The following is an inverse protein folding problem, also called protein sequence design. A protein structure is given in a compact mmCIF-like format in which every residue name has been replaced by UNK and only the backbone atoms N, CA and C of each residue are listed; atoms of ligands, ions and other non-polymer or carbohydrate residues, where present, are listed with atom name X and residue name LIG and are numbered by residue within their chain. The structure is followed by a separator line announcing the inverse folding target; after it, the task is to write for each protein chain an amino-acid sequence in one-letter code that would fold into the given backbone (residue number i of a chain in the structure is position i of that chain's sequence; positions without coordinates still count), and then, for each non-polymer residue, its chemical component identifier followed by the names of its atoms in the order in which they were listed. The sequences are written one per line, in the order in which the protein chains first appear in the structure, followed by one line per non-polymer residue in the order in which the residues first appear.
data_IF_608534398817
#
_entry.id   IF_608534398817
#
_cell.length_a   1.000
_cell.length_b   1.000
_cell.length_c   1.000
_cell.angle_alpha   90.00
_cell.angle_beta   90.00
_cell.angle_gamma   90.00
#
_symmetry.space_group_name_H-M   'P 1'
#
loop_
_entity.id
_entity.type
_entity.pdbx_description
1 polymer ?
#
# COMPACT_ATOMS: atom_id res chain seq x y z
N UNK A 1 -12.02 -67.63 25.54
CA UNK A 1 -11.93 -66.90 24.36
C UNK A 1 -13.20 -65.72 23.81
N UNK A 2 -12.53 -64.58 23.73
CA UNK A 2 -13.63 -63.58 23.65
C UNK A 2 -13.55 -63.54 21.93
N UNK A 3 -14.31 -62.53 21.44
CA UNK A 3 -15.33 -61.22 21.67
C UNK A 3 -16.42 -61.31 21.06
N UNK A 4 -17.48 -61.12 21.59
CA UNK A 4 -17.69 -59.38 21.44
C UNK A 4 -17.48 -58.30 20.57
N UNK A 5 -18.81 -58.57 19.25
CA UNK A 5 -18.58 -57.28 18.33
C UNK A 5 -19.93 -56.36 18.51
N UNK A 6 -19.56 -55.33 19.37
CA UNK A 6 -19.88 -54.25 19.63
C UNK A 6 -20.26 -53.17 17.90
N UNK A 7 -21.58 -52.82 17.29
CA UNK A 7 -21.71 -52.17 16.53
C UNK A 7 -21.99 -50.68 17.04
N UNK A 8 -21.01 -49.50 16.92
CA UNK A 8 -21.12 -48.91 16.74
C UNK A 8 -21.76 -47.64 16.14
N UNK A 9 -22.72 -47.21 15.55
CA UNK A 9 -23.33 -46.42 14.64
C UNK A 9 -22.76 -44.98 14.90
N UNK A 10 -21.67 -44.55 14.18
CA UNK A 10 -21.26 -43.58 13.87
C UNK A 10 -22.65 -42.04 13.34
N UNK A 11 -22.63 -41.29 14.42
CA UNK A 11 -23.32 -40.21 14.28
C UNK A 11 -22.69 -39.44 13.61
N UNK A 12 -22.91 -38.77 12.01
CA UNK A 12 -22.47 -37.45 11.45
C UNK A 12 -22.82 -36.80 11.72
N UNK A 13 -21.40 -35.67 12.00
CA UNK A 13 -21.57 -33.93 12.61
C UNK A 13 -21.95 -33.45 11.58
N UNK A 14 -23.33 -32.75 11.13
CA UNK A 14 -23.79 -32.07 9.95
C UNK A 14 -22.54 -30.64 10.19
N UNK A 15 -21.71 -30.76 9.51
CA UNK A 15 -20.61 -29.62 8.99
C UNK A 15 -21.92 -28.31 8.92
N UNK A 16 -22.34 -27.51 9.75
CA UNK A 16 -22.70 -26.27 10.00
C UNK A 16 -21.73 -25.46 9.08
N UNK A 17 -21.93 -25.23 7.65
CA UNK A 17 -21.17 -24.32 6.53
C UNK A 17 -21.85 -22.75 7.64
N UNK A 18 -21.08 -22.28 8.35
CA UNK A 18 -21.04 -21.10 8.69
C UNK A 18 -20.86 -19.85 7.40
N UNK A 19 -21.65 -19.24 7.11
CA UNK A 19 -22.09 -18.51 6.09
C UNK A 19 -21.00 -17.65 6.52
N UNK A 20 -19.91 -17.33 6.13
CA UNK A 20 -18.34 -15.71 6.40
C UNK A 20 -19.67 -14.84 6.34
N UNK A 21 -19.47 -13.81 7.04
CA UNK A 21 -20.26 -12.48 7.22
C UNK A 21 -19.88 -11.87 6.13
N UNK A 22 -20.73 -12.26 4.46
CA UNK A 22 -19.82 -10.82 4.01
C UNK A 22 -19.73 -9.43 4.27
N UNK A 23 -18.65 -8.53 4.64
CA UNK A 23 -19.15 -7.22 5.03
C UNK A 23 -19.06 -6.15 4.56
N UNK A 24 -19.97 -6.42 5.02
CA UNK A 24 -21.44 -5.05 4.09
C UNK A 24 -21.05 -3.52 4.26
N UNK A 25 -19.63 -3.23 4.52
CA UNK A 25 -19.14 -2.05 4.73
C UNK A 25 -18.78 -1.29 3.14
N UNK A 26 -18.88 -2.07 2.22
CA UNK A 26 -18.34 -1.41 0.81
C UNK A 26 -19.47 -0.58 0.04
N UNK A 27 -20.95 -1.44 0.59
CA UNK A 27 -21.93 -1.05 -0.51
C UNK A 27 -22.63 0.22 -0.07
N UNK A 28 -23.15 1.12 -0.91
CA UNK A 28 -23.85 2.02 -1.22
C UNK A 28 -23.24 3.54 -0.31
N UNK A 29 -22.47 3.46 0.25
CA UNK A 29 -21.20 4.51 1.05
C UNK A 29 -20.33 4.90 0.43
N UNK A 30 -20.16 4.60 -1.37
CA UNK A 30 -19.05 5.33 -2.71
C UNK A 30 -18.92 7.15 -2.47
N UNK A 31 -19.63 6.99 -1.72
CA UNK A 31 -19.50 8.74 -0.79
C UNK A 31 -17.66 8.59 -0.93
N UNK A 32 -17.06 9.83 -1.45
CA UNK A 32 -15.84 9.77 -1.62
C UNK A 32 -15.42 9.76 -0.37
N UNK A 33 -14.48 8.06 -0.75
CA UNK A 33 -13.55 7.43 0.57
C UNK A 33 -13.02 8.82 1.02
N UNK A 34 -12.28 8.62 2.08
CA UNK A 34 -10.80 9.50 2.04
C UNK A 34 -9.64 8.96 1.58
N UNK A 35 -8.78 9.44 1.27
CA UNK A 35 -7.25 9.73 0.80
C UNK A 35 -6.97 8.34 1.37
N UNK A 36 -6.84 8.10 2.54
CA UNK A 36 -6.69 7.31 3.96
C UNK A 36 -7.72 6.43 4.19
N UNK A 37 -8.28 6.35 3.47
CA UNK A 37 -9.27 4.63 2.99
C UNK A 37 -9.37 4.08 1.65
N UNK A 38 -9.41 2.75 1.79
CA UNK A 38 -9.71 1.56 0.65
C UNK A 38 -10.50 0.53 0.94
N UNK A 39 -11.80 0.50 0.03
CA UNK A 39 -12.69 -0.88 0.11
C UNK A 39 -12.03 -1.94 -0.14
N UNK A 40 -11.81 -2.83 0.41
CA UNK A 40 -11.56 -4.02 0.07
C UNK A 40 -12.71 -5.16 0.48
N UNK A 41 -13.52 -5.55 -0.71
CA UNK A 41 -14.66 -6.37 -0.79
C UNK A 41 -14.40 -7.50 0.21
N UNK A 42 -13.67 -8.22 0.51
CA UNK A 42 -12.78 -9.13 1.61
C UNK A 42 -13.38 -8.83 3.14
N UNK A 43 -12.52 -7.69 3.66
CA UNK A 43 -12.07 -7.08 4.35
C UNK A 43 -12.89 -5.82 5.34
N UNK A 44 -13.50 -5.41 3.97
CA UNK A 44 -14.43 -4.15 4.19
C UNK A 44 -13.83 -2.87 4.39
N UNK A 45 -13.81 -1.39 4.76
CA UNK A 45 -12.68 -0.39 4.92
C UNK A 45 -11.83 -0.38 5.48
N UNK A 46 -10.25 -0.63 4.43
CA UNK A 46 -9.21 -0.02 5.50
C UNK A 46 -9.05 1.07 5.84
N UNK A 47 -8.24 1.26 6.69
CA UNK A 47 -7.94 2.72 6.95
C UNK A 47 -6.31 3.28 7.24
N UNK A 48 -5.64 4.00 6.67
CA UNK A 48 -4.18 4.00 6.95
C UNK A 48 -4.03 5.80 7.59
N UNK A 49 -3.28 5.73 8.76
CA UNK A 49 -3.49 6.82 9.82
C UNK A 49 -1.94 7.24 9.87
N UNK A 50 -1.60 8.07 10.08
CA UNK A 50 0.04 8.91 9.99
C UNK A 50 -0.33 9.50 11.27
N UNK A 51 0.01 9.44 12.64
CA UNK A 51 0.20 9.69 13.53
C UNK A 51 1.32 9.73 14.77
N UNK A 52 1.45 10.94 15.04
CA UNK A 52 3.20 10.91 16.00
C UNK A 52 3.91 10.11 15.99
N UNK A 53 4.75 10.38 14.16
CA UNK A 53 5.57 9.29 13.43
C UNK A 53 5.16 8.35 13.17
N UNK A 54 4.15 7.69 13.07
CA UNK A 54 3.49 6.17 13.20
C UNK A 54 2.51 5.98 11.99
N UNK A 55 2.79 4.83 11.36
CA UNK A 55 1.75 4.85 10.14
C UNK A 55 0.96 3.91 10.63
N UNK A 56 0.00 3.33 10.87
CA UNK A 56 -0.85 3.21 10.72
C UNK A 56 -2.07 2.29 9.76
N UNK A 57 -2.42 0.63 10.20
CA UNK A 57 -2.87 0.21 9.37
C UNK A 57 -3.89 -0.52 10.35
N UNK A 58 -5.26 0.44 9.98
CA UNK A 58 -6.71 -0.48 10.58
C UNK A 58 -7.29 -1.43 9.29
N UNK A 59 -7.59 -2.46 9.94
CA UNK A 59 -8.49 -3.64 9.53
C UNK A 59 -9.33 -3.96 10.06
N UNK A 60 -10.47 -3.76 9.39
CA UNK A 60 -11.67 -4.24 10.41
C UNK A 60 -11.71 -5.82 10.71
N UNK A 61 -11.78 -5.55 12.34
CA UNK A 61 -12.04 -7.05 12.96
C UNK A 61 -10.66 -7.35 13.22
N UNK A 62 -9.76 -6.57 13.37
CA UNK A 62 -8.19 -6.93 13.50
C UNK A 62 -7.75 -5.70 14.67
N UNK A 63 -6.68 -5.95 15.62
CA UNK A 63 -5.84 -4.53 16.24
C UNK A 63 -5.17 -3.49 15.35
N UNK A 64 -5.26 -2.61 15.27
CA UNK A 64 -4.52 -1.77 14.81
C UNK A 64 -3.22 -2.14 14.23
N UNK A 65 -2.89 -2.47 13.43
CA UNK A 65 -1.09 -2.49 13.56
C UNK A 65 -0.28 -1.02 12.51
N UNK A 66 0.86 -1.42 13.31
CA UNK A 66 1.66 -0.44 13.41
C UNK A 66 2.74 -0.61 11.89
N UNK A 67 3.07 0.02 10.66
CA UNK A 67 3.28 -0.64 9.76
C UNK A 67 4.83 0.02 9.41
N UNK A 68 4.70 1.39 10.36
CA UNK A 68 6.41 1.88 10.22
C UNK A 68 6.42 2.51 11.60
N UNK A 69 7.45 3.36 11.75
CA UNK A 69 7.64 4.56 12.91
C UNK A 69 8.99 5.72 12.18
N UNK A 70 8.60 6.77 12.04
CA UNK A 70 9.24 7.78 10.91
C UNK A 70 9.85 8.24 12.48
N UNK A 71 11.56 8.19 12.36
CA UNK A 71 12.04 8.77 13.60
C UNK A 71 12.22 10.27 13.10
N UNK A 72 11.64 11.08 13.95
CA UNK A 72 11.61 12.62 14.41
C UNK A 72 11.97 13.34 13.02
N UNK A 73 13.79 13.02 13.04
CA UNK A 73 14.55 13.65 12.29
C UNK A 73 14.22 13.72 10.53
N UNK A 74 13.76 12.86 10.03
CA UNK A 74 12.66 12.04 8.81
C UNK A 74 11.24 12.63 8.85
N UNK A 75 10.59 13.10 9.56
CA UNK A 75 9.46 13.49 9.77
C UNK A 75 8.85 14.10 8.38
N UNK A 76 7.88 13.75 8.21
CA UNK A 76 7.25 14.05 6.74
C UNK A 76 6.41 15.68 7.06
N UNK A 77 6.20 15.86 8.31
CA UNK A 77 5.47 17.37 8.84
C UNK A 77 7.16 18.56 9.06
N UNK A 78 8.08 18.42 8.84
CA UNK A 78 8.98 18.91 8.79
C UNK A 78 8.66 19.83 7.24
N UNK A 79 8.85 19.12 6.50
CA UNK A 79 8.87 19.83 4.97
C UNK A 79 7.25 19.23 4.72
N UNK A 80 6.10 19.42 5.04
CA UNK A 80 4.75 20.01 4.81
C UNK A 80 4.34 18.18 3.71
N UNK A 81 4.64 17.63 4.27
CA UNK A 81 4.39 16.53 3.39
C UNK A 81 3.41 15.29 3.85
N UNK A 82 3.06 15.42 5.19
CA UNK A 82 2.69 14.42 5.69
C UNK A 82 1.22 14.12 5.27
N UNK A 83 0.46 14.50 4.38
CA UNK A 83 -0.82 14.68 3.39
C UNK A 83 -0.56 13.18 2.83
N UNK A 84 0.76 13.56 1.97
CA UNK A 84 1.28 12.83 0.77
C UNK A 84 1.20 11.06 1.33
N UNK A 85 1.35 10.80 2.79
CA UNK A 85 0.85 9.76 2.99
C UNK A 85 -0.54 9.16 3.37
N UNK A 86 -0.87 8.33 2.22
CA UNK A 86 -1.94 7.53 2.00
C UNK A 86 -2.05 6.59 1.01
N UNK A 87 -3.67 5.74 1.12
CA UNK A 87 -3.50 4.98 0.07
C UNK A 87 -3.77 5.54 -1.34
N UNK A 88 -3.40 4.25 -2.09
CA UNK A 88 -3.79 4.53 -3.12
C UNK A 88 -5.50 4.37 -3.54
N UNK A 89 -5.90 5.52 -4.11
CA UNK A 89 -7.47 4.95 -3.93
C UNK A 89 -8.11 3.14 -4.65
N UNK A 90 -8.85 2.92 -4.85
CA UNK A 90 -9.86 1.36 -4.85
C UNK A 90 -9.41 0.92 -6.75
N UNK A 91 -9.28 2.46 -7.61
CA UNK A 91 -9.09 2.08 -8.77
C UNK A 91 -7.63 2.23 -9.43
N UNK A 92 -6.67 1.90 -8.34
CA UNK A 92 -5.18 2.22 -8.46
C UNK A 92 -4.94 0.70 -7.21
N UNK A 93 -5.71 0.08 -7.63
CA UNK A 93 -5.26 -1.07 -6.30
C UNK A 93 -5.69 -2.39 -6.87
N UNK A 94 -4.53 -2.75 -7.80
CA UNK A 94 -4.90 -4.06 -8.74
C UNK A 94 -4.47 -5.01 -7.82
N UNK A 95 -3.60 -4.89 -6.72
CA UNK A 95 -3.12 -6.26 -5.83
C UNK A 95 -3.62 -6.53 -5.04
N UNK A 96 -5.11 -5.75 -4.22
CA UNK A 96 -5.50 -5.62 -3.29
C UNK A 96 -6.35 -7.08 -3.26
N UNK A 97 -6.58 -7.95 -4.07
CA UNK A 97 -7.28 -9.05 -4.16
C UNK A 97 -6.75 -9.90 -3.64
N UNK A 98 -5.32 -9.74 -3.93
CA UNK A 98 -3.98 -11.06 -3.74
C UNK A 98 -3.18 -10.67 -2.33
N UNK A 99 -4.13 -9.78 -1.40
CA UNK A 99 -3.46 -9.45 0.10
C UNK A 99 -2.36 -8.68 -0.42
N UNK A 100 -2.31 -7.57 -1.19
CA UNK A 100 -1.11 -6.74 -1.91
C UNK A 100 -2.27 -5.47 -1.16
N UNK A 101 -1.45 -4.52 -0.25
CA UNK A 101 -1.95 -2.85 0.18
C UNK A 101 -1.03 -2.38 -0.51
N UNK A 102 -1.14 -1.20 -1.48
CA UNK A 102 -0.45 -0.11 -2.19
C UNK A 102 -0.87 1.57 -1.11
N UNK A 103 0.47 1.88 -0.64
CA UNK A 103 0.21 3.46 -0.48
C UNK A 103 1.26 3.96 -0.42
N UNK A 104 0.91 5.07 -0.58
CA UNK A 104 2.45 6.45 -1.08
C UNK A 104 2.60 6.61 0.45
N UNK A 105 4.14 6.43 0.88
CA UNK A 105 4.82 6.74 1.90
C UNK A 105 5.83 7.83 1.72
N UNK A 106 5.71 9.04 2.54
CA UNK A 106 6.75 10.44 2.26
C UNK A 106 7.32 10.01 3.39
N UNK A 107 9.10 10.70 3.47
CA UNK A 107 9.84 11.01 4.88
C UNK A 107 10.73 12.01 4.06
N UNK A 108 11.46 12.70 4.99
CA UNK A 108 11.85 14.07 4.39
C UNK A 108 13.27 12.85 4.24
N UNK A 109 14.44 13.62 3.20
CA UNK A 109 15.38 12.97 2.71
C UNK A 109 16.77 12.83 3.71
N UNK A 110 16.62 14.18 4.79
CA UNK A 110 18.05 14.33 5.32
C UNK A 110 17.96 14.66 6.60
N UNK A 111 18.41 14.37 7.89
CA UNK A 111 17.88 15.29 9.07
C UNK A 111 18.95 16.25 8.86
N UNK A 112 18.33 17.56 9.80
CA UNK A 112 18.98 18.92 10.46
C UNK A 112 18.16 19.50 9.56
N UNK A 113 18.86 20.89 9.23
CA UNK A 113 18.20 22.01 8.24
C UNK A 113 18.11 22.16 7.03
N UNK A 114 19.04 20.55 6.25
CA UNK A 114 18.40 20.94 4.68
C UNK A 114 19.42 20.64 4.05
N UNK A 115 20.69 21.88 4.71
CA UNK A 115 21.36 22.12 3.80
C UNK A 115 21.97 21.33 2.36
N UNK A 116 22.34 21.81 1.41
CA UNK A 116 22.53 20.76 -0.02
C UNK A 116 21.78 21.20 -1.19
N UNK A 117 22.11 20.56 -2.55
CA UNK A 117 21.21 21.11 -2.92
C UNK A 117 19.69 20.00 -3.58
N UNK A 118 19.85 19.08 -2.84
CA UNK A 118 18.45 18.51 -2.08
C UNK A 118 17.65 18.49 -0.63
N UNK A 119 18.56 19.86 -0.31
CA UNK A 119 18.46 19.79 0.96
C UNK A 119 17.67 18.99 1.87
N UNK A 120 16.40 19.43 2.55
CA UNK A 120 15.56 18.74 3.34
C UNK A 120 14.61 18.25 2.23
N UNK A 121 14.56 17.65 1.10
CA UNK A 121 13.54 17.39 -0.23
C UNK A 121 12.27 16.16 0.42
N UNK A 122 11.39 15.45 -0.38
CA UNK A 122 10.54 14.77 0.01
C UNK A 122 11.31 13.42 -0.78
N UNK A 123 10.73 12.44 -0.15
CA UNK A 123 11.45 10.91 -0.43
C UNK A 123 10.15 9.88 -0.38
N UNK A 124 9.54 10.20 -1.76
CA UNK A 124 8.37 9.68 -1.57
C UNK A 124 8.72 8.31 -2.17
N UNK A 125 7.87 6.98 -1.62
CA UNK A 125 7.79 5.72 -2.18
C UNK A 125 6.55 5.26 -2.34
N UNK A 126 6.30 4.45 -2.94
CA UNK A 126 5.17 3.22 -3.78
C UNK A 126 5.50 2.28 -2.13
N UNK A 127 4.85 2.38 -1.02
CA UNK A 127 4.89 0.74 -0.17
C UNK A 127 3.94 0.17 -0.57
N UNK A 128 4.76 -1.53 -0.36
CA UNK A 128 3.77 -2.59 -0.69
C UNK A 128 3.53 -2.96 0.79
N UNK A 129 2.50 -3.14 0.97
CA UNK A 129 2.32 -4.02 2.46
C UNK A 129 1.34 -5.62 2.24
N UNK A 130 1.88 -6.65 2.24
CA UNK A 130 1.31 -7.72 3.07
C UNK A 130 -0.12 -7.95 3.83
N UNK A 131 -0.82 -8.41 3.46
CA UNK A 131 -2.53 -7.99 4.49
C UNK A 131 -2.11 -9.65 5.23
N UNK A 132 -1.60 -10.93 4.25
CA UNK A 132 -1.55 -12.16 4.85
C UNK A 132 -1.45 -11.96 6.10
N UNK A 133 -1.92 -12.73 6.74
CA UNK A 133 -1.72 -12.71 8.52
C UNK A 133 -1.74 -11.66 9.31
N UNK A 134 -0.43 -10.94 10.07
CA UNK A 134 -0.40 -9.42 10.67
C UNK A 134 0.09 -8.40 9.50
N UNK A 135 -0.65 -7.50 9.39
CA UNK A 135 0.02 -6.60 7.98
C UNK A 135 1.61 -6.40 8.56
N UNK A 136 2.04 -6.58 7.33
CA UNK A 136 3.36 -5.77 7.48
C UNK A 136 4.55 -5.37 6.19
N UNK A 137 5.52 -4.51 5.83
CA UNK A 137 5.97 -3.80 4.39
C UNK A 137 6.49 -4.97 4.15
N UNK A 138 6.27 -5.22 2.93
CA UNK A 138 6.94 -6.26 1.84
C UNK A 138 7.94 -5.16 0.99
N UNK A 139 7.85 -4.38 0.61
CA UNK A 139 8.77 -3.86 -0.12
C UNK A 139 8.30 -1.74 -0.27
N UNK A 140 9.61 -1.16 -0.57
CA UNK A 140 9.10 0.53 -0.48
C UNK A 140 9.79 0.21 -1.93
N UNK A 141 9.08 0.87 -2.71
CA UNK A 141 9.60 1.24 -4.21
C UNK A 141 9.76 2.96 -4.49
N UNK A 142 10.99 3.82 -4.85
CA UNK A 142 11.06 5.10 -5.09
C UNK A 142 10.35 5.35 -6.25
N UNK A 143 9.46 6.18 -6.12
CA UNK A 143 8.76 7.00 -6.92
C UNK A 143 8.91 8.83 -7.20
N UNK A 144 9.44 8.93 -5.50
CA UNK A 144 9.85 10.40 -5.94
C UNK A 144 11.10 10.40 -5.16
N UNK A 145 12.22 10.88 -5.54
CA UNK A 145 13.68 11.07 -4.76
C UNK A 145 14.14 12.33 -5.41
N UNK A 146 15.10 13.46 -4.63
CA UNK A 146 15.89 14.20 -5.09
C UNK A 146 17.07 13.34 -4.88
N UNK A 147 17.46 12.52 -3.86
CA UNK A 147 19.04 12.12 -3.35
C UNK A 147 19.17 11.15 -5.41
N UNK A 148 17.93 10.57 -5.45
CA UNK A 148 18.06 9.57 -7.09
C UNK A 148 17.59 9.60 -8.31
N UNK A 149 17.72 11.01 -8.17
CA UNK A 149 16.91 12.21 -9.41
C UNK A 149 15.63 11.08 -10.04
N UNK A 150 14.71 11.27 -9.13
CA UNK A 150 13.46 10.84 -9.62
C UNK A 150 12.34 11.49 -9.40
N UNK A 151 11.76 11.62 -10.40
CA UNK A 151 10.35 12.75 -10.16
C UNK A 151 9.18 11.92 -11.41
N UNK A 152 8.04 11.83 -10.37
CA UNK A 152 6.78 11.57 -11.03
C UNK A 152 6.14 13.44 -12.69
N UNK A 153 5.97 12.38 -12.93
CA UNK A 153 5.26 13.06 -14.48
C UNK A 153 4.25 14.08 -13.74
N UNK A 154 4.14 14.30 -13.11
CA UNK A 154 3.30 15.49 -11.80
C UNK A 154 3.73 16.62 -11.57
N UNK A 155 2.58 17.86 -11.48
CA UNK A 155 3.34 18.87 -10.62
C UNK A 155 3.36 18.95 -9.67
N UNK A 156 2.56 18.40 -8.69
CA UNK A 156 2.92 18.07 -6.97
C UNK A 156 2.61 16.39 -6.68
N UNK A 157 3.17 16.33 -5.34
CA UNK A 157 3.07 14.87 -4.71
C UNK A 157 2.07 14.39 -4.55
N UNK A 158 0.57 15.32 -4.34
CA UNK A 158 -0.48 15.22 -4.25
C UNK A 158 -1.24 14.76 -5.97
N UNK A 159 -0.54 14.52 -6.67
CA UNK A 159 -1.57 14.44 -8.52
C UNK A 159 -1.04 12.62 -8.80
N UNK A 160 -2.24 11.96 -8.64
CA UNK A 160 -2.33 10.61 -9.12
C UNK A 160 -2.34 10.32 -9.83
N UNK A 161 -2.52 11.65 -11.22
CA UNK A 161 -2.66 11.16 -12.80
C UNK A 161 -1.23 10.61 -13.43
N UNK A 162 -0.11 10.50 -12.76
CA UNK A 162 0.71 9.59 -13.72
C UNK A 162 0.62 7.79 -13.26
N UNK A 163 -0.28 7.76 -12.02
CA UNK A 163 -0.79 6.38 -11.83
C UNK A 163 -2.23 5.61 -12.30
N UNK A 164 -1.51 4.58 -13.53
CA UNK A 164 -3.05 3.82 -13.53
C UNK A 164 -2.75 2.70 -13.45
N UNK A 165 -3.78 1.72 -13.77
CA UNK A 165 -3.91 0.26 -13.93
C UNK A 165 -3.98 0.10 -15.17
N UNK A 166 -3.41 -0.57 -15.83
CA UNK A 166 -3.41 -1.32 -17.33
C UNK A 166 -2.97 -3.21 -17.31
N UNK A 167 -3.92 -3.98 -17.94
CA UNK A 167 -3.06 -5.34 -17.49
C UNK A 167 -3.29 -6.11 -15.79
N UNK A 168 -4.45 -5.45 -15.29
CA UNK A 168 -4.13 -5.61 -13.74
C UNK A 168 -2.49 -5.36 -13.08
N UNK A 169 -1.94 -4.66 -13.83
CA UNK A 169 -0.51 -4.18 -13.01
C UNK A 169 -0.60 -2.50 -13.00
N UNK A 170 -0.48 -2.30 -12.05
CA UNK A 170 0.16 -0.71 -12.07
C UNK A 170 1.28 0.15 -12.32
N UNK A 171 1.07 1.02 -13.29
CA UNK A 171 1.90 1.61 -14.24
C UNK A 171 2.12 3.27 -13.58
N UNK A 172 3.07 4.02 -14.00
CA UNK A 172 3.73 4.80 -13.43
C UNK A 172 4.47 5.93 -13.96
N UNK A 173 4.22 6.93 -14.40
CA UNK A 173 4.77 7.87 -15.35
C UNK A 173 5.93 8.80 -14.51
N UNK A 174 7.13 8.75 -15.52
CA UNK A 174 8.00 9.84 -14.91
C UNK A 174 8.34 10.75 -15.59
N UNK A 175 9.33 12.07 -15.11
CA UNK A 175 9.29 12.88 -15.71
C UNK A 175 10.99 12.81 -15.89
N UNK A 176 11.81 12.31 -14.32
CA UNK A 176 13.00 11.96 -14.76
C UNK A 176 13.33 10.47 -13.99
N UNK A 177 14.00 9.66 -14.66
CA UNK A 177 14.44 8.28 -13.28
C UNK A 177 15.73 7.98 -14.05
N UNK A 178 16.98 8.02 -13.07
CA UNK A 178 17.86 7.83 -13.17
C UNK A 178 18.29 6.39 -13.83
N UNK A 179 19.21 6.63 -15.05
CA UNK A 179 19.58 4.94 -15.73
C UNK A 179 18.38 4.94 -16.95
N UNK A 180 17.23 5.48 -17.25
CA UNK A 180 15.73 5.91 -18.05
C UNK A 180 16.21 7.08 -18.58
N UNK A 181 16.81 7.87 -18.94
CA UNK A 181 16.99 9.69 -19.15
C UNK A 181 16.65 9.54 -20.82
N UNK A 182 16.53 8.56 -21.74
CA UNK A 182 16.63 8.81 -23.05
C UNK A 182 15.10 8.36 -23.20
N UNK A 183 14.46 7.62 -22.23
CA UNK A 183 12.82 7.03 -22.44
C UNK A 183 11.83 8.41 -22.58
N UNK A 184 10.68 8.51 -23.43
CA UNK A 184 10.08 9.62 -23.87
C UNK A 184 8.64 9.00 -24.15
N UNK A 185 7.59 8.63 -23.27
CA UNK A 185 7.53 8.68 -21.88
C UNK A 185 8.29 8.09 -21.27
N UNK A 186 8.80 8.35 -20.03
CA UNK A 186 9.37 7.46 -19.01
C UNK A 186 8.52 6.28 -18.06
N UNK A 187 7.55 4.98 -18.25
CA UNK A 187 6.81 4.58 -17.67
C UNK A 187 7.59 3.12 -17.23
N UNK A 188 7.35 2.91 -15.99
CA UNK A 188 7.65 1.62 -15.40
C UNK A 188 6.40 1.12 -15.11
N UNK A 189 6.17 -0.53 -14.83
CA UNK A 189 5.28 -1.01 -14.07
C UNK A 189 5.90 -1.59 -12.98
N UNK A 190 5.47 -1.91 -11.71
CA UNK A 190 5.51 -2.93 -10.80
C UNK A 190 5.57 -3.96 -10.89
N UNK A 191 6.96 -4.33 -10.31
CA UNK A 191 7.65 -5.55 -11.15
C UNK A 191 6.86 -7.05 -10.59
N UNK A 192 6.34 -7.83 -11.00
CA UNK A 192 5.74 -9.51 -10.51
C UNK A 192 6.32 -9.89 -9.05
N UNK A 193 7.12 -9.61 -8.70
CA UNK A 193 7.83 -9.50 -6.93
C UNK A 193 7.19 -8.02 -6.51
N UNK A 194 6.68 -7.81 -6.93
CA UNK A 194 6.37 -6.01 -6.04
C UNK A 194 7.54 -5.70 -5.40
N UNK A 195 8.71 -5.69 -5.62
CA UNK A 195 10.24 -5.22 -4.53
C UNK A 195 10.74 -4.47 -5.72
N UNK A 196 10.30 -3.99 -7.03
CA UNK A 196 10.71 -2.73 -7.62
C UNK A 196 10.18 -2.42 -9.29
N UNK A 197 11.08 -1.90 -10.34
CA UNK A 197 10.01 -1.24 -11.37
C UNK A 197 10.69 -1.87 -12.25
N UNK A 198 9.74 -2.47 -13.12
CA UNK A 198 10.27 -2.80 -14.53
C UNK A 198 9.77 -2.00 -15.56
N UNK A 199 10.88 -1.29 -16.35
CA UNK A 199 10.63 -0.15 -16.98
C UNK A 199 10.24 -0.54 -18.83
N UNK A 200 9.14 -0.44 -19.37
CA UNK A 200 8.65 -0.06 -20.60
C UNK A 200 9.96 0.30 -21.33
N UNK A 201 9.61 -0.97 -22.32
CA UNK A 201 10.99 -0.79 -23.54
C UNK A 201 10.85 0.23 -24.32
#
# INVERSE_FOLDING_TARGET
MLPLLLLLALASPAAHSAATPTPTGCGAASAALAETEVCDPRRGVLHLAYRAGRIVLQVPGRAPTVLETIPRAYAPELIGSARAIRLLPTRLQPYLARDRLLYLSVRRSSPGDGHGYCGAGAEMALTVVDLHGTPSILARVPVSSCLDNIDLDAPDLDDLTPYTVRDDRLRIRFSAYAGHDDADPIEAVLAPDLHGLTFAP
#
